data_IF_354258303231
#
_entry.id   IF_354258303231
#
_cell.length_a   1.000
_cell.length_b   1.000
_cell.length_c   1.000
_cell.angle_alpha   90.00
_cell.angle_beta   90.00
_cell.angle_gamma   90.00
#
_symmetry.space_group_name_H-M   'P 1'
#
loop_
_entity.id
_entity.type
_entity.pdbx_description
1 polymer ?
#
# COMPACT_ATOMS: atom_id res chain seq x y z
N UNK A 1 6.51 16.86 -47.65
CA UNK A 1 5.35 16.04 -46.86
C UNK A 1 4.55 16.37 -45.82
N UNK A 2 3.29 17.37 -45.35
CA UNK A 2 2.92 17.49 -43.98
C UNK A 2 2.03 17.16 -43.56
N UNK A 3 2.07 16.35 -42.55
CA UNK A 3 1.64 15.75 -41.75
C UNK A 3 -0.01 15.86 -41.82
N UNK A 4 -1.09 14.82 -41.84
CA UNK A 4 -2.28 15.23 -41.71
C UNK A 4 -2.75 14.67 -40.14
N UNK A 5 -1.92 14.69 -38.80
CA UNK A 5 -1.98 13.95 -37.84
C UNK A 5 -2.13 15.25 -36.52
N UNK A 6 -3.86 15.10 -36.61
CA UNK A 6 -4.11 15.25 -35.18
C UNK A 6 -3.24 14.58 -33.79
N UNK A 7 -3.06 15.75 -32.93
CA UNK A 7 -2.23 15.52 -31.56
C UNK A 7 -3.03 15.44 -30.43
N UNK A 8 -2.81 13.99 -29.64
CA UNK A 8 -3.63 14.79 -28.00
C UNK A 8 -3.21 15.74 -27.38
N UNK A 9 -4.01 16.76 -26.89
CA UNK A 9 -3.38 17.71 -26.53
C UNK A 9 -2.57 17.32 -24.99
N UNK A 10 -2.83 16.54 -24.56
CA UNK A 10 -2.21 16.24 -23.31
C UNK A 10 -1.09 16.10 -23.88
N UNK A 11 -0.98 15.25 -24.73
CA UNK A 11 0.87 14.75 -25.38
C UNK A 11 1.67 16.33 -25.98
N UNK A 12 1.04 17.21 -26.62
CA UNK A 12 1.34 18.33 -27.17
C UNK A 12 1.65 19.37 -25.53
N UNK A 13 0.93 19.40 -24.20
CA UNK A 13 1.31 20.12 -23.00
C UNK A 13 2.08 19.08 -22.87
N UNK A 14 2.84 17.92 -22.66
CA UNK A 14 3.49 17.41 -21.61
C UNK A 14 5.06 17.83 -22.91
N UNK A 15 5.08 17.70 -24.18
CA UNK A 15 5.79 17.73 -25.02
C UNK A 15 6.48 18.45 -24.95
N UNK A 16 5.35 20.20 -24.71
CA UNK A 16 6.12 21.54 -24.30
C UNK A 16 6.80 21.90 -22.65
N UNK A 17 6.08 21.14 -21.75
CA UNK A 17 6.69 20.95 -20.43
C UNK A 17 8.23 20.18 -20.04
N UNK A 18 8.12 19.58 -21.22
CA UNK A 18 9.73 18.82 -20.90
C UNK A 18 10.95 19.74 -21.80
N UNK A 19 10.19 20.29 -23.00
CA UNK A 19 11.34 21.06 -23.84
C UNK A 19 11.57 22.81 -22.74
N UNK A 20 10.77 22.68 -21.64
CA UNK A 20 10.72 24.03 -20.30
C UNK A 20 11.53 23.56 -19.76
N UNK A 21 11.49 22.42 -19.04
CA UNK A 21 12.34 21.64 -18.31
C UNK A 21 14.05 21.54 -18.03
N UNK A 22 13.65 20.85 -19.86
CA UNK A 22 15.04 20.99 -20.54
C UNK A 22 16.02 22.06 -20.52
N UNK A 23 15.10 23.38 -20.86
CA UNK A 23 15.70 24.73 -20.95
C UNK A 23 15.94 25.03 -19.44
N UNK A 24 15.31 25.04 -18.42
CA UNK A 24 15.75 25.30 -17.08
C UNK A 24 16.85 24.62 -16.43
N UNK A 25 17.10 23.32 -17.40
CA UNK A 25 18.17 22.46 -16.58
C UNK A 25 19.36 23.24 -17.49
N UNK A 26 19.54 23.25 -18.48
CA UNK A 26 20.32 23.98 -19.51
C UNK A 26 20.95 25.43 -18.60
N UNK A 27 20.08 26.10 -18.30
CA UNK A 27 19.94 27.58 -17.74
C UNK A 27 20.92 27.12 -16.25
N UNK A 28 20.27 26.53 -15.33
CA UNK A 28 20.83 25.79 -14.27
C UNK A 28 22.45 25.84 -14.26
N UNK A 29 22.84 24.46 -15.13
CA UNK A 29 23.81 24.54 -15.56
C UNK A 29 24.98 25.44 -16.17
N UNK A 30 24.33 26.58 -16.53
CA UNK A 30 25.31 27.46 -16.96
C UNK A 30 25.44 28.48 -16.11
N UNK A 31 24.15 28.56 -15.19
CA UNK A 31 24.28 29.68 -13.82
C UNK A 31 25.24 29.02 -12.91
N UNK A 32 25.26 27.71 -12.51
CA UNK A 32 26.50 27.14 -12.00
C UNK A 32 27.93 27.51 -12.68
N UNK A 33 28.00 27.88 -13.84
CA UNK A 33 29.66 27.51 -14.29
C UNK A 33 29.64 29.44 -14.70
N UNK A 34 30.40 29.98 -13.80
CA UNK A 34 30.82 31.35 -13.76
C UNK A 34 31.62 31.80 -15.35
N UNK A 35 31.97 30.80 -16.15
CA UNK A 35 32.39 31.36 -17.34
C UNK A 35 31.51 31.07 -18.50
N UNK A 36 30.35 31.06 -18.22
CA UNK A 36 29.22 30.47 -19.23
C UNK A 36 28.34 31.75 -19.05
N UNK A 37 28.39 32.20 -20.05
CA UNK A 37 26.99 33.58 -20.38
C UNK A 37 25.07 32.96 -20.20
N UNK A 38 24.68 33.72 -19.15
CA UNK A 38 23.35 33.77 -19.00
C UNK A 38 22.59 34.47 -20.00
N UNK A 39 22.73 34.66 -21.11
CA UNK A 39 21.89 35.66 -21.88
C UNK A 39 20.84 35.77 -21.98
N UNK A 40 19.47 35.46 -21.36
CA UNK A 40 18.55 35.17 -21.35
C UNK A 40 17.54 34.41 -20.08
N UNK A 41 17.00 34.54 -19.72
CA UNK A 41 16.11 34.18 -18.38
C UNK A 41 14.39 33.98 -18.88
N UNK A 42 13.64 32.42 -19.02
CA UNK A 42 12.61 32.23 -19.13
C UNK A 42 11.53 32.16 -18.19
N UNK A 43 11.00 33.15 -17.91
CA UNK A 43 10.27 33.62 -16.52
C UNK A 43 8.30 32.80 -16.66
N UNK A 44 7.71 33.31 -18.02
CA UNK A 44 6.61 32.71 -18.37
C UNK A 44 6.33 32.62 -19.74
N UNK A 45 5.71 31.74 -20.20
CA UNK A 45 5.59 31.58 -22.01
C UNK A 45 4.11 31.89 -22.09
N UNK A 46 3.63 32.58 -23.12
CA UNK A 46 2.29 32.96 -23.43
C UNK A 46 2.78 32.33 -25.17
N UNK A 47 1.54 31.41 -25.46
CA UNK A 47 1.40 31.06 -27.24
C UNK A 47 0.08 30.96 -27.00
N UNK A 48 -0.18 31.61 -28.70
CA UNK A 48 -1.62 31.93 -29.05
C UNK A 48 -1.57 30.92 -30.25
N UNK A 49 -1.83 29.25 -30.37
CA UNK A 49 -1.91 28.57 -31.25
C UNK A 49 -3.51 28.68 -32.12
N UNK A 50 -3.64 29.08 -33.22
CA UNK A 50 -4.54 28.81 -34.41
C UNK A 50 -4.57 27.18 -34.97
N UNK A 51 -5.67 26.10 -34.22
CA UNK A 51 -5.78 24.84 -34.82
C UNK A 51 -7.32 24.64 -34.20
N UNK A 52 -7.41 23.26 -34.90
CA UNK A 52 -9.28 22.90 -34.44
C UNK A 52 -9.04 21.99 -33.40
N UNK A 53 -10.00 22.01 -32.51
CA UNK A 53 -9.84 21.52 -31.73
C UNK A 53 -11.23 20.35 -31.80
N UNK A 54 -10.99 19.18 -31.72
CA UNK A 54 -11.93 17.84 -31.84
C UNK A 54 -12.15 17.07 -30.78
N UNK A 55 -13.17 16.81 -29.80
CA UNK A 55 -13.42 15.45 -29.12
C UNK A 55 -13.40 14.71 -29.38
N UNK A 56 -12.44 13.12 -29.72
CA UNK A 56 -12.03 11.88 -29.70
C UNK A 56 -12.40 11.19 -28.71
N UNK A 57 -13.27 10.26 -28.51
CA UNK A 57 -13.03 8.67 -27.68
C UNK A 57 -12.92 10.02 -26.23
N UNK A 58 -13.65 11.01 -25.73
CA UNK A 58 -13.11 11.40 -24.09
C UNK A 58 -12.13 12.47 -24.15
N UNK A 59 -11.42 12.16 -25.35
CA UNK A 59 -9.64 12.77 -25.42
C UNK A 59 -10.04 14.22 -25.85
N UNK A 60 -9.54 15.07 -25.85
CA UNK A 60 -9.01 16.39 -26.71
C UNK A 60 -8.00 16.50 -27.81
N UNK A 61 -8.20 16.40 -28.60
CA UNK A 61 -7.08 16.89 -29.58
C UNK A 61 -6.92 17.79 -30.31
N UNK A 62 -6.03 17.92 -30.93
CA UNK A 62 -5.91 19.57 -31.78
C UNK A 62 -5.01 19.02 -32.76
N UNK A 63 -5.68 19.48 -34.06
CA UNK A 63 -5.09 20.20 -35.40
C UNK A 63 -4.74 21.33 -35.85
N UNK A 64 -3.08 21.54 -35.76
CA UNK A 64 -2.75 22.74 -35.82
C UNK A 64 -3.35 23.37 -37.48
N UNK A 65 -4.05 24.54 -37.86
CA UNK A 65 -4.58 25.48 -38.68
C UNK A 65 -3.79 25.59 -39.66
N UNK A 66 -4.00 25.47 -40.97
CA UNK A 66 -3.32 25.03 -42.41
C UNK A 66 -3.48 26.63 -42.89
N UNK A 67 -2.75 26.81 -44.05
CA UNK A 67 -3.48 28.34 -44.99
C UNK A 67 -4.51 28.27 -45.02
N UNK A 68 -5.00 27.25 -45.48
CA UNK A 68 -6.77 26.88 -46.34
C UNK A 68 -7.79 26.64 -45.48
N UNK A 69 -7.40 26.76 -44.15
CA UNK A 69 -8.30 26.31 -43.05
C UNK A 69 -8.86 27.81 -42.77
N UNK A 70 -10.26 27.58 -42.84
CA UNK A 70 -11.43 28.78 -42.25
C UNK A 70 -11.60 28.44 -40.69
N UNK A 71 -11.42 29.59 -40.28
CA UNK A 71 -12.07 30.03 -38.88
C UNK A 71 -12.00 28.93 -37.88
N UNK A 72 -10.28 29.05 -37.82
CA UNK A 72 -9.78 28.41 -36.73
C UNK A 72 -9.65 28.82 -35.01
N UNK A 73 -9.91 27.63 -34.14
CA UNK A 73 -9.83 28.24 -33.08
C UNK A 73 -8.36 29.08 -32.43
N UNK A 74 -8.42 29.55 -31.76
CA UNK A 74 -7.37 30.28 -31.02
C UNK A 74 -7.37 29.81 -29.76
N UNK A 75 -6.54 28.46 -28.91
CA UNK A 75 -5.75 27.89 -28.31
C UNK A 75 -5.13 29.35 -27.59
N UNK A 76 -5.18 29.68 -26.60
CA UNK A 76 -4.38 30.52 -25.75
C UNK A 76 -3.87 29.74 -24.55
N UNK A 77 -2.32 29.72 -24.12
CA UNK A 77 -1.61 28.44 -23.61
C UNK A 77 -0.49 29.41 -22.94
N UNK A 78 -0.78 30.01 -21.49
CA UNK A 78 0.47 30.01 -20.55
C UNK A 78 0.64 29.33 -19.49
N UNK A 79 2.02 29.19 -19.59
CA UNK A 79 2.74 28.31 -19.16
C UNK A 79 3.87 29.41 -17.74
N UNK A 80 3.19 29.29 -16.57
CA UNK A 80 3.83 30.05 -15.53
C UNK A 80 4.69 29.26 -14.82
N UNK A 81 6.28 29.60 -14.25
CA UNK A 81 7.11 28.96 -13.37
C UNK A 81 6.14 28.97 -12.21
N UNK A 82 6.11 27.44 -11.88
CA UNK A 82 5.92 26.99 -10.13
C UNK A 82 6.30 27.09 -9.17
N UNK A 83 6.54 27.88 -8.15
CA UNK A 83 7.35 28.28 -7.29
C UNK A 83 6.86 26.81 -6.10
N UNK A 84 8.21 26.65 -5.14
CA UNK A 84 8.30 25.42 -4.13
C UNK A 84 6.85 26.01 -2.71
N UNK A 85 6.51 27.08 -2.92
CA UNK A 85 5.18 27.52 -2.01
C UNK A 85 4.04 27.27 -2.87
N UNK A 86 3.95 27.62 -3.60
CA UNK A 86 2.64 27.43 -4.82
C UNK A 86 2.22 25.76 -4.62
N UNK A 87 3.28 24.99 -4.91
CA UNK A 87 3.44 23.92 -4.86
C UNK A 87 2.71 23.05 -3.17
N UNK A 88 3.27 24.06 -2.11
CA UNK A 88 3.08 23.14 -1.21
C UNK A 88 1.72 24.50 -0.25
N UNK A 89 1.37 25.08 -1.13
CA UNK A 89 -0.18 25.33 -0.89
C UNK A 89 -0.99 24.53 -1.53
N UNK A 90 -0.74 23.44 -2.67
CA UNK A 90 -1.43 22.70 -2.93
C UNK A 90 -1.78 21.60 -3.34
N UNK A 91 -0.05 21.13 -2.71
CA UNK A 91 0.13 19.67 -2.82
C UNK A 91 -0.94 19.37 -1.56
N UNK A 92 -1.19 17.45 -1.91
CA UNK A 92 -1.26 16.77 -0.95
C UNK A 92 0.51 16.65 -0.07
N UNK A 93 0.59 17.01 1.31
CA UNK A 93 1.75 16.14 1.72
C UNK A 93 1.48 14.96 1.49
N UNK A 94 2.30 13.86 0.80
CA UNK A 94 2.39 12.81 0.99
C UNK A 94 3.25 12.48 1.83
N UNK A 95 3.31 11.44 2.89
CA UNK A 95 4.46 11.03 4.02
C UNK A 95 5.51 10.80 3.38
N UNK A 96 6.77 11.26 4.04
CA UNK A 96 8.15 10.90 3.59
C UNK A 96 8.36 9.70 3.83
N UNK A 97 9.08 9.12 2.41
CA UNK A 97 9.61 7.54 2.56
C UNK A 97 10.32 7.04 3.80
N UNK A 98 10.01 6.29 4.36
CA UNK A 98 10.47 5.73 5.92
C UNK A 98 11.19 4.60 5.12
N UNK A 99 12.21 3.97 6.07
CA UNK A 99 13.47 2.64 5.98
C UNK A 99 12.63 1.39 5.94
N UNK A 100 10.99 1.70 6.90
CA UNK A 100 10.70 0.29 7.02
C UNK A 100 9.62 0.29 6.61
N UNK A 101 8.73 0.78 5.58
CA UNK A 101 8.01 1.09 4.24
C UNK A 101 8.66 -0.19 3.64
N UNK A 102 7.55 -0.98 3.49
CA UNK A 102 7.50 -1.79 2.22
C UNK A 102 7.68 -1.01 0.77
N UNK A 103 8.09 -1.85 -0.63
CA UNK A 103 8.35 -0.91 -1.39
C UNK A 103 7.20 -1.86 -2.20
N UNK A 104 6.52 -1.23 -3.37
CA UNK A 104 5.68 -2.04 -4.16
C UNK A 104 6.02 -2.57 -4.95
N UNK A 105 7.40 -2.77 -5.31
CA UNK A 105 8.15 -3.18 -6.17
C UNK A 105 8.35 -5.30 -5.63
N UNK A 106 8.55 -4.93 -4.24
CA UNK A 106 8.35 -6.24 -3.31
C UNK A 106 7.29 -6.90 -3.38
N UNK A 107 5.53 -6.45 -3.95
CA UNK A 107 4.66 -7.14 -4.03
C UNK A 107 4.84 -7.57 -5.78
N UNK A 108 4.05 -9.01 -5.67
CA UNK A 108 4.05 -9.91 -6.84
C UNK A 108 4.14 -9.15 -7.94
N UNK A 109 4.57 -10.11 -8.93
CA UNK A 109 4.25 -9.30 -10.24
C UNK A 109 2.75 -10.21 -10.75
N UNK A 110 1.97 -10.62 -9.49
CA UNK A 110 0.36 -11.15 -10.27
C UNK A 110 0.06 -9.66 -9.58
N UNK A 111 0.25 -9.26 -8.66
CA UNK A 111 -0.49 -7.84 -7.69
C UNK A 111 -0.14 -6.72 -8.72
N UNK A 112 0.71 -6.22 -9.23
CA UNK A 112 1.25 -5.42 -9.84
C UNK A 112 2.24 -5.25 -11.13
N UNK A 113 2.06 -5.44 -12.45
CA UNK A 113 3.17 -5.55 -13.52
C UNK A 113 3.86 -4.42 -13.15
N UNK A 114 5.20 -3.86 -14.08
CA UNK A 114 6.24 -3.66 -14.09
C UNK A 114 5.69 -2.09 -14.68
N UNK A 115 4.59 -2.00 -15.76
CA UNK A 115 4.12 -0.69 -16.31
C UNK A 115 3.40 0.13 -15.35
N UNK A 116 2.48 -0.89 -14.68
CA UNK A 116 1.55 -0.16 -13.60
C UNK A 116 2.34 0.04 -12.31
N UNK A 117 3.54 -0.38 -11.82
CA UNK A 117 4.74 0.07 -10.72
C UNK A 117 5.57 1.42 -11.60
N UNK A 118 5.82 1.34 -12.47
CA UNK A 118 6.53 2.69 -13.40
C UNK A 118 5.44 3.38 -13.01
N UNK A 119 4.25 3.63 -13.28
CA UNK A 119 3.21 4.36 -13.75
C UNK A 119 2.58 4.99 -12.06
N UNK A 120 3.09 4.09 -11.23
CA UNK A 120 2.52 4.48 -9.58
C UNK A 120 3.92 5.52 -8.96
N UNK A 121 4.89 5.30 -9.04
CA UNK A 121 6.25 5.54 -8.91
C UNK A 121 6.87 6.58 -9.78
N UNK A 122 6.06 7.46 -10.82
CA UNK A 122 5.94 8.47 -11.82
C UNK A 122 5.40 9.56 -11.01
N UNK A 123 4.05 9.26 -10.55
CA UNK A 123 3.54 10.02 -9.05
C UNK A 123 3.88 9.94 -8.07
N UNK A 124 5.11 9.61 -7.29
CA UNK A 124 5.69 9.39 -6.25
C UNK A 124 5.17 8.11 -5.36
N UNK A 125 4.48 7.67 -5.43
CA UNK A 125 3.59 6.47 -5.09
C UNK A 125 4.85 4.85 -4.84
N UNK A 126 5.94 4.95 -3.95
CA UNK A 126 6.73 3.60 -4.48
C UNK A 126 6.17 2.51 -3.00
N UNK A 127 5.97 2.86 -2.55
CA UNK A 127 5.69 2.31 -0.83
C UNK A 127 3.83 1.70 -0.50
N UNK A 128 3.91 0.73 -0.11
CA UNK A 128 2.44 0.22 0.33
C UNK A 128 1.87 1.40 1.13
N UNK A 129 2.71 1.86 2.36
CA UNK A 129 1.77 3.17 3.04
C UNK A 129 1.77 4.18 2.66
N UNK A 130 2.33 4.83 1.55
CA UNK A 130 1.76 5.73 0.60
C UNK A 130 0.40 5.90 -0.33
N UNK A 131 0.62 4.41 -0.69
CA UNK A 131 -0.93 4.53 -1.59
C UNK A 131 -2.26 3.79 -0.65
N UNK A 132 -1.58 3.54 0.43
CA UNK A 132 -2.63 3.48 1.51
C UNK A 132 -2.99 4.82 2.31
N UNK A 133 -1.98 5.76 2.36
CA UNK A 133 -2.31 7.65 2.41
C UNK A 133 -2.98 7.95 1.49
N UNK A 134 -2.69 7.90 0.27
CA UNK A 134 -3.86 7.93 -1.05
C UNK A 134 -4.99 7.72 -0.96
N UNK A 135 -5.51 6.52 -0.08
CA UNK A 135 -6.64 5.85 -0.18
C UNK A 135 -7.05 6.51 0.91
N UNK A 136 -6.44 6.58 2.43
CA UNK A 136 -7.13 7.52 3.45
C UNK A 136 -7.70 8.78 3.24
N UNK A 137 -6.75 9.60 2.42
CA UNK A 137 -7.18 10.76 1.66
C UNK A 137 -8.07 11.15 0.68
N UNK A 138 -8.90 9.45 0.44
CA UNK A 138 -9.47 9.68 -1.19
C UNK A 138 -9.10 9.81 -2.18
N UNK A 139 -7.89 10.07 -2.25
CA UNK A 139 -7.13 10.29 -3.83
C UNK A 139 -7.34 9.24 -4.74
N UNK A 140 -7.59 7.92 -4.24
CA UNK A 140 -8.02 6.69 -5.57
C UNK A 140 -8.32 7.00 -6.30
N UNK A 141 -9.54 7.38 -6.69
CA UNK A 141 -10.02 8.16 -7.98
C UNK A 141 -9.07 8.93 -8.82
N UNK A 142 -8.25 9.96 -8.30
CA UNK A 142 -7.43 10.95 -9.23
C UNK A 142 -6.07 10.34 -9.90
N UNK A 143 -5.68 9.63 -8.69
CA UNK A 143 -4.84 8.47 -9.01
C UNK A 143 -4.88 7.38 -10.16
N UNK A 144 -6.12 6.47 -9.96
CA UNK A 144 -6.44 6.02 -10.94
C UNK A 144 -6.86 6.39 -12.54
N UNK A 145 -7.37 7.62 -12.08
CA UNK A 145 -7.04 8.25 -13.82
C UNK A 145 -5.78 8.70 -14.29
N UNK A 146 -5.07 9.31 -13.70
CA UNK A 146 -3.43 9.64 -14.03
C UNK A 146 -2.88 8.48 -14.19
N UNK A 147 -2.50 7.06 -13.30
CA UNK A 147 -1.93 6.09 -13.60
C UNK A 147 -2.78 4.90 -14.25
N UNK A 148 -3.98 5.31 -15.17
CA UNK A 148 -4.64 4.19 -15.87
C UNK A 148 -5.12 3.07 -15.26
N UNK A 149 -4.93 2.98 -13.77
CA UNK A 149 -5.47 1.63 -12.98
C UNK A 149 -6.51 1.86 -12.45
N UNK A 150 -7.79 0.94 -12.29
CA UNK A 150 -8.84 0.63 -11.84
C UNK A 150 -8.73 1.18 -10.35
N UNK A 151 -9.71 1.54 -9.63
CA UNK A 151 -9.67 1.52 -7.92
C UNK A 151 -9.64 0.64 -7.70
N UNK A 152 -10.68 -0.35 -7.98
CA UNK A 152 -10.68 -1.99 -7.15
C UNK A 152 -9.58 -2.86 -7.59
N UNK A 153 -8.50 -2.28 -8.40
CA UNK A 153 -7.19 -3.04 -8.49
C UNK A 153 -6.48 -2.65 -7.14
N UNK A 154 -5.69 -0.90 -7.49
CA UNK A 154 -5.31 -0.30 -6.47
C UNK A 154 -5.93 -0.87 -4.72
N UNK A 155 -7.20 -1.01 -4.47
CA UNK A 155 -7.85 -1.83 -3.46
C UNK A 155 -7.33 -2.95 -3.20
N UNK A 156 -7.01 -3.59 -4.45
CA UNK A 156 -7.38 -4.88 -4.24
C UNK A 156 -5.75 -5.11 -3.62
N UNK A 157 -4.43 -4.35 -4.37
CA UNK A 157 -3.36 -4.66 -3.57
C UNK A 157 -3.15 -3.90 -2.79
N UNK A 158 -3.60 -3.03 -2.53
CA UNK A 158 -3.54 -2.49 -0.96
C UNK A 158 -3.72 -3.24 0.42
N UNK A 159 -5.10 -4.05 -0.50
CA UNK A 159 -5.61 -5.34 0.39
C UNK A 159 -4.70 -6.14 0.97
N UNK A 160 -3.76 -6.55 0.16
CA UNK A 160 -3.32 -7.80 -0.14
C UNK A 160 -1.95 -7.38 0.38
N UNK A 161 -1.17 -6.37 0.37
CA UNK A 161 -0.06 -5.47 0.82
C UNK A 161 -0.26 -5.50 2.94
N UNK A 162 -1.20 -4.89 2.80
CA UNK A 162 -1.49 -4.82 4.36
C UNK A 162 -1.97 -6.26 5.00
N UNK A 163 -1.82 -6.87 3.98
CA UNK A 163 -2.46 -8.65 5.41
C UNK A 163 -1.23 -8.49 6.36
N UNK A 164 -1.94 -8.95 7.35
CA UNK A 164 -1.22 -9.57 8.86
C UNK A 164 0.25 -10.25 8.24
N UNK A 165 1.49 -10.32 8.44
CA UNK A 165 2.03 -11.32 8.32
C UNK A 165 2.96 -12.20 9.42
N UNK A 166 2.76 -13.82 9.34
CA UNK A 166 2.88 -13.74 10.57
C UNK A 166 4.45 -14.52 10.73
N UNK A 167 5.59 -14.60 11.15
CA UNK A 167 6.71 -15.25 11.13
C UNK A 167 7.41 -16.56 11.84
N UNK A 168 6.35 -16.49 13.14
CA UNK A 168 7.14 -16.81 14.59
C UNK A 168 5.47 -16.62 15.28
N UNK A 169 5.68 -18.32 16.21
CA UNK A 169 4.34 -18.49 16.75
C UNK A 169 4.76 -19.32 17.70
N UNK A 170 4.84 -19.12 19.31
CA UNK A 170 5.49 -19.31 20.44
C UNK A 170 4.24 -19.76 21.41
N UNK A 171 4.37 -20.60 22.56
CA UNK A 171 3.58 -20.45 23.46
C UNK A 171 4.38 -20.14 24.49
N UNK A 172 3.43 -19.44 25.78
CA UNK A 172 4.42 -18.67 26.80
C UNK A 172 3.85 -19.23 28.52
N UNK A 173 3.88 -19.68 29.21
CA UNK A 173 2.61 -19.67 30.58
C UNK A 173 2.13 -18.09 30.72
N UNK A 174 0.63 -17.70 30.86
CA UNK A 174 0.62 -16.51 31.64
C UNK A 174 1.00 -16.37 33.01
N UNK A 175 1.95 -15.41 33.46
CA UNK A 175 2.48 -14.88 34.48
C UNK A 175 1.43 -14.50 35.15
N UNK A 176 0.08 -14.31 35.34
CA UNK A 176 -0.81 -14.69 36.61
C UNK A 176 -1.41 -15.72 36.93
N UNK A 177 -1.27 -16.77 35.75
CA UNK A 177 -2.28 -18.05 35.99
C UNK A 177 -1.29 -18.96 35.05
N UNK A 178 -0.30 -19.64 35.90
CA UNK A 178 0.33 -21.00 35.37
C UNK A 178 -0.32 -21.71 34.44
N UNK A 179 -1.50 -22.20 34.57
CA UNK A 179 -2.33 -22.99 33.85
C UNK A 179 -2.53 -22.28 32.46
N UNK A 180 -3.00 -21.20 32.31
CA UNK A 180 -3.43 -20.57 31.28
C UNK A 180 -1.55 -20.78 30.13
N UNK A 181 -1.98 -21.11 29.03
CA UNK A 181 -0.83 -20.81 28.22
C UNK A 181 -1.34 -19.37 27.01
N UNK A 182 -0.49 -18.62 27.09
CA UNK A 182 -0.53 -17.40 25.98
C UNK A 182 -0.04 -17.85 24.76
N UNK A 183 -0.71 -17.96 23.31
CA UNK A 183 0.29 -17.27 21.97
C UNK A 183 0.95 -16.42 21.92
N UNK A 184 2.22 -16.01 21.82
CA UNK A 184 2.54 -15.14 21.18
C UNK A 184 3.27 -14.99 19.86
N UNK A 185 2.64 -13.92 18.40
CA UNK A 185 2.62 -14.09 17.63
C UNK A 185 3.61 -13.13 17.16
N UNK A 186 5.05 -13.02 16.41
CA UNK A 186 5.40 -12.20 15.92
C UNK A 186 5.10 -11.82 14.74
N UNK A 187 5.79 -11.00 14.18
CA UNK A 187 5.19 -10.57 12.17
C UNK A 187 4.93 -9.22 12.06
N UNK A 188 4.32 -9.25 10.68
CA UNK A 188 4.42 -7.54 10.30
C UNK A 188 2.65 -7.23 9.61
N UNK A 189 2.53 -6.38 9.93
CA UNK A 189 1.07 -5.37 10.03
C UNK A 189 0.42 -5.80 10.85
N UNK A 190 0.93 -6.59 11.67
CA UNK A 190 -0.38 -6.82 12.95
C UNK A 190 -1.12 -6.19 13.38
N UNK A 191 -1.01 -4.61 13.11
CA UNK A 191 -2.26 -3.49 13.49
C UNK A 191 -2.42 -3.04 11.95
N UNK A 192 -3.52 -2.28 12.05
CA UNK A 192 -4.28 -1.02 11.12
C UNK A 192 -5.21 -0.16 12.12
N UNK A 193 -4.42 0.85 11.59
CA UNK A 193 -4.98 1.78 11.65
C UNK A 193 -5.16 2.08 13.46
N UNK A 194 -4.23 1.34 14.00
CA UNK A 194 -4.56 1.04 16.08
C UNK A 194 -4.94 0.40 16.60
N UNK A 195 -5.97 -0.39 15.06
CA UNK A 195 -6.53 -1.68 15.79
C UNK A 195 -5.78 -3.32 15.47
N UNK A 196 -6.48 -4.69 16.04
CA UNK A 196 -5.58 -5.50 16.18
C UNK A 196 -6.11 -6.54 14.85
N UNK A 197 -5.93 -7.18 14.33
CA UNK A 197 -6.45 -8.40 13.58
C UNK A 197 -7.68 -8.86 13.98
N UNK A 198 -8.43 -9.58 13.60
CA UNK A 198 -9.45 -10.67 14.25
C UNK A 198 -8.63 -11.78 14.03
N UNK A 199 -8.90 -12.81 15.08
CA UNK A 199 -7.94 -14.11 14.90
C UNK A 199 -8.67 -15.08 15.58
N UNK A 200 -8.59 -16.05 14.62
CA UNK A 200 -9.29 -17.51 14.86
C UNK A 200 -8.74 -18.69 14.99
N UNK A 201 -8.70 -19.77 15.85
CA UNK A 201 -8.59 -20.96 15.69
C UNK A 201 -8.84 -21.93 15.58
N UNK A 202 -8.63 -23.15 14.36
CA UNK A 202 -10.10 -23.72 13.88
C UNK A 202 -11.13 -23.19 13.98
N UNK A 203 -11.56 -22.02 13.06
CA UNK A 203 -12.57 -21.68 13.15
C UNK A 203 -13.64 -20.99 14.50
N UNK A 204 -12.74 -20.47 15.50
CA UNK A 204 -13.33 -20.53 16.52
C UNK A 204 -12.84 -18.67 17.07
N UNK A 205 -13.14 -18.00 17.49
CA UNK A 205 -12.22 -17.01 17.94
C UNK A 205 -11.55 -16.88 19.02
N UNK A 206 -10.43 -15.87 18.78
CA UNK A 206 -9.70 -15.92 20.26
C UNK A 206 -9.25 -14.12 20.40
N UNK A 207 -9.55 -14.26 21.85
CA UNK A 207 -8.80 -13.09 22.70
C UNK A 207 -7.39 -12.29 22.01
N UNK A 208 -7.81 -11.34 21.54
CA UNK A 208 -6.60 -10.82 21.89
C UNK A 208 -5.89 -9.97 23.16
N UNK A 209 -4.98 -10.34 23.68
CA UNK A 209 -4.95 -10.04 25.14
C UNK A 209 -3.67 -8.40 24.99
N UNK A 210 -3.23 -8.61 24.49
CA UNK A 210 -1.88 -7.64 23.88
C UNK A 210 -1.47 -7.54 22.54
N UNK A 211 -1.60 -6.22 21.56
CA UNK A 211 -0.64 -5.98 20.03
C UNK A 211 -0.29 -4.61 20.01
N UNK A 212 0.77 -4.85 19.10
CA UNK A 212 1.57 -4.03 18.57
C UNK A 212 2.00 -4.21 17.05
N UNK A 213 2.53 -3.47 16.28
CA UNK A 213 2.86 -3.71 14.84
C UNK A 213 3.60 -4.89 14.76
N UNK A 214 3.94 -5.71 15.49
CA UNK A 214 5.11 -6.33 14.96
C UNK A 214 4.91 -7.50 15.79
N UNK A 215 3.96 -7.58 16.88
CA UNK A 215 3.60 -8.53 18.07
C UNK A 215 2.30 -8.47 18.37
N UNK A 216 1.56 -9.81 18.59
CA UNK A 216 0.41 -10.03 19.20
C UNK A 216 0.12 -10.96 20.28
N UNK A 217 -0.40 -10.99 21.56
CA UNK A 217 -0.53 -12.24 22.43
C UNK A 217 -2.11 -12.10 22.58
N UNK A 218 -2.36 -13.82 22.42
CA UNK A 218 -3.43 -14.29 22.64
C UNK A 218 -3.38 -15.21 23.66
N UNK A 219 -5.13 -14.93 23.98
CA UNK A 219 -5.41 -15.92 25.14
C UNK A 219 -6.45 -17.01 24.20
N UNK A 220 -5.87 -18.50 24.30
CA UNK A 220 -6.35 -19.03 23.73
C UNK A 220 -6.78 -20.17 24.56
N UNK A 221 -8.12 -20.96 24.15
CA UNK A 221 -8.08 -22.34 25.53
C UNK A 221 -7.64 -23.41 24.85
N UNK A 222 -7.86 -24.53 26.22
CA UNK A 222 -6.95 -25.26 26.18
C UNK A 222 -6.95 -25.87 25.03
N UNK A 223 -8.01 -26.31 24.14
CA UNK A 223 -8.26 -26.97 23.23
C UNK A 223 -7.79 -26.14 21.77
N UNK A 224 -7.32 -24.76 21.98
CA UNK A 224 -7.15 -23.89 20.57
C UNK A 224 -5.46 -23.89 20.40
N UNK A 225 -4.34 -24.75 21.24
CA UNK A 225 -2.88 -24.44 21.07
C UNK A 225 -2.47 -25.41 19.84
N UNK A 226 -3.09 -25.85 18.72
CA UNK A 226 -2.89 -26.20 17.89
C UNK A 226 -4.12 -26.25 16.48
N UNK A 227 -3.80 -25.88 15.84
CA UNK A 227 -4.73 -26.00 14.43
C UNK A 227 -4.47 -24.83 13.18
N UNK A 228 -4.83 -24.53 12.14
CA UNK A 228 -5.05 -23.65 11.63
C UNK A 228 -6.10 -22.66 12.28
N UNK A 229 -4.71 -21.23 11.75
CA UNK A 229 -4.76 -19.76 12.76
C UNK A 229 -5.15 -18.96 11.49
N UNK A 230 -5.70 -18.24 11.62
CA UNK A 230 -6.68 -16.94 10.41
C UNK A 230 -6.56 -15.76 11.41
N UNK A 231 -5.44 -14.99 10.45
CA UNK A 231 -5.97 -13.41 11.09
C UNK A 231 -6.24 -12.73 9.55
N UNK A 232 -7.43 -11.60 10.29
CA UNK A 232 -7.52 -10.62 9.12
C UNK A 232 -7.71 -9.37 9.69
N UNK A 233 -7.74 -8.58 9.27
CA UNK A 233 -8.17 -6.83 9.19
C UNK A 233 -9.51 -6.45 8.68
N UNK A 234 -10.01 -7.77 7.47
CA UNK A 234 -10.89 -7.33 6.79
C UNK A 234 -11.35 -8.78 5.96
N UNK A 235 -12.33 -8.98 5.85
CA UNK A 235 -13.32 -10.12 5.34
C UNK A 235 -12.78 -10.97 3.95
N UNK A 236 -11.33 -10.14 3.36
CA UNK A 236 -11.31 -10.39 1.79
C UNK A 236 -9.97 -10.85 1.67
N UNK A 237 -9.36 -11.44 2.71
CA UNK A 237 -7.76 -11.29 2.85
C UNK A 237 -6.96 -12.14 4.13
N UNK A 238 -7.78 -12.85 4.58
CA UNK A 238 -6.99 -13.45 5.73
C UNK A 238 -5.80 -14.11 5.52
N UNK A 239 -4.68 -14.44 6.41
CA UNK A 239 -3.54 -14.59 6.01
C UNK A 239 -3.78 -16.11 7.52
N UNK A 240 -3.58 -17.34 6.62
CA UNK A 240 -4.05 -18.83 7.50
C UNK A 240 -2.66 -19.44 7.50
N UNK A 241 -2.48 -19.45 8.63
CA UNK A 241 -1.07 -20.83 8.89
C UNK A 241 -1.47 -21.90 9.47
N UNK A 242 -0.87 -22.80 9.90
CA UNK A 242 -0.92 -24.23 10.57
C UNK A 242 -0.33 -24.10 11.57
N UNK A 243 -0.14 -24.15 13.10
CA UNK A 243 0.77 -24.39 13.88
C UNK A 243 0.50 -25.44 14.94
N UNK A 244 1.44 -25.90 15.93
CA UNK A 244 0.92 -26.92 16.57
C UNK A 244 1.75 -26.52 17.88
N UNK A 245 1.79 -26.20 19.36
CA UNK A 245 2.04 -25.45 20.51
C UNK A 245 1.63 -26.69 21.50
N UNK A 246 0.50 -27.73 21.14
CA UNK A 246 0.67 -29.00 22.30
C UNK A 246 1.07 -29.07 23.29
N UNK A 247 2.27 -29.26 22.94
CA UNK A 247 3.53 -29.70 23.75
C UNK A 247 3.62 -28.60 24.63
N UNK A 248 3.68 -27.28 24.81
CA UNK A 248 3.43 -26.02 25.93
C UNK A 248 2.79 -26.94 26.61
N UNK A 249 1.54 -27.19 26.84
CA UNK A 249 0.16 -27.03 28.03
C UNK A 249 0.81 -27.85 29.27
N UNK A 250 0.35 -27.57 29.92
CA UNK A 250 0.72 -27.91 31.42
C UNK A 250 0.20 -29.39 31.72
N UNK A 251 0.71 -30.50 32.15
CA UNK A 251 0.50 -31.73 32.16
C UNK A 251 -0.50 -31.68 32.92
N UNK A 252 -1.43 -32.19 32.17
CA UNK A 252 -3.50 -32.62 32.84
C UNK A 252 -2.88 -34.00 34.03
N UNK A 253 -3.20 -33.23 35.52
CA UNK A 253 -2.97 -33.59 36.92
C UNK A 253 -3.49 -34.99 36.47
N UNK A 254 -3.36 -36.47 36.19
CA UNK A 254 -4.25 -37.53 36.00
C UNK A 254 -4.93 -37.25 37.99
N UNK A 255 -6.24 -37.70 37.91
CA UNK A 255 -6.94 -37.72 39.33
C UNK A 255 -6.22 -38.78 40.15
N UNK A 256 -5.48 -38.07 41.51
CA UNK A 256 -5.12 -39.07 42.19
C UNK A 256 -6.23 -40.14 42.44
N UNK A 257 -6.70 -41.11 42.42
CA UNK A 257 -7.47 -41.82 42.83
C UNK A 257 -7.00 -42.63 44.27
N UNK A 258 -7.38 -41.89 45.08
CA UNK A 258 -7.55 -42.16 46.02
C UNK A 258 -8.09 -43.67 46.81
N UNK A 259 -6.88 -44.34 47.30
CA UNK A 259 -7.59 -46.23 46.98
C UNK A 259 -7.99 -46.03 48.66
N UNK A 260 -9.10 -45.83 48.77
CA UNK A 260 -9.92 -46.00 49.80
C UNK A 260 -10.30 -47.59 50.43
N UNK A 261 -8.88 -48.20 50.79
CA UNK A 261 -9.06 -49.72 51.34
C UNK A 261 -10.02 -49.94 52.17
N UNK A 262 -11.35 -50.07 52.29
CA UNK A 262 -11.77 -50.84 53.19
C UNK A 262 -12.13 -52.01 53.22
N UNK A 263 -11.92 -53.29 53.58
CA UNK A 263 -12.41 -54.45 54.60
C UNK A 263 -13.24 -55.13 53.61
N UNK A 264 -13.07 -56.42 53.17
CA UNK A 264 -13.94 -57.54 53.26
C UNK A 264 -13.13 -58.80 53.29
N UNK A 265 -13.20 -59.47 54.76
CA UNK A 265 -12.68 -61.16 54.59
C UNK A 265 -13.07 -62.03 54.31
N UNK A 266 -13.08 -63.36 54.19
CA UNK A 266 -13.04 -64.82 54.19
C UNK A 266 -11.73 -65.62 53.74
N UNK A 267 -11.54 -66.56 54.84
CA UNK A 267 -12.20 -67.89 55.41
C UNK A 267 -11.55 -68.57 54.78
N UNK A 268 -11.17 -69.72 55.25
CA UNK A 268 -10.91 -70.80 55.28
C UNK A 268 -10.32 -72.02 54.40
N UNK A 269 -9.51 -72.78 54.75
CA UNK A 269 -9.19 -74.10 54.30
C UNK A 269 -8.22 -74.07 53.35
N UNK A 270 -6.70 -75.06 53.72
CA UNK A 270 -7.05 -76.59 54.21
C UNK A 270 -5.49 -76.73 54.88
#
# INVERSE_FOLDING_TARGET
MIGNGSIALEDFIQAVQLQLDTAQTRMSLKAQNDRLPLTFAIRDIAMDLKAHVELDDGEIRIRPAGPQDKDPTVLKLTFTAITRPMIEENAVQLAVDNKDDVLLSSLGDDELDQDERRRLEGIGVRTVSKLNEIRKQGLGGSVGRITRLPIDKLESVLSRATRPLVDDVSSEPDGADELRQRLRIKGRNLLRDGTPPRVSIAGRPVNVVHASDTEIVLAPDIDQLAGQMSLSHDSKAPTELWFDQSHAAPPLMQPIIEGNGALYGNGGHA
#
